data_IF_947105160556
#
_entry.id   IF_947105160556
#
_cell.length_a   1.000
_cell.length_b   1.000
_cell.length_c   1.000
_cell.angle_alpha   90.00
_cell.angle_beta   90.00
_cell.angle_gamma   90.00
#
_symmetry.space_group_name_H-M   'P 1'
#
loop_
_entity.id
_entity.type
_entity.pdbx_description
1 polymer ?
#
# COMPACT_ATOMS: atom_id res chain seq x y z
N UNK A 1 63.59 39.24 -43.10
CA UNK A 1 63.07 38.78 -41.69
C UNK A 1 61.24 38.40 -41.73
N UNK A 2 60.41 37.19 -41.90
CA UNK A 2 59.10 37.41 -41.43
C UNK A 2 59.01 36.24 -40.46
N UNK A 3 58.30 37.31 -39.30
CA UNK A 3 58.28 36.26 -38.41
C UNK A 3 56.78 35.23 -38.57
N UNK A 4 57.01 34.36 -38.59
CA UNK A 4 55.48 33.21 -38.55
C UNK A 4 55.11 33.28 -37.14
N UNK A 5 53.97 33.95 -36.64
CA UNK A 5 52.97 33.66 -35.54
C UNK A 5 52.50 32.55 -35.98
N UNK A 6 52.68 31.37 -34.42
CA UNK A 6 51.93 30.28 -34.49
C UNK A 6 50.86 30.03 -33.53
N UNK A 7 49.26 30.42 -34.06
CA UNK A 7 48.49 30.60 -32.79
C UNK A 7 47.87 29.15 -32.60
N UNK A 8 48.72 28.90 -31.01
CA UNK A 8 48.05 27.53 -30.50
C UNK A 8 45.97 27.77 -30.35
N UNK A 9 45.66 27.22 -30.89
CA UNK A 9 43.99 26.75 -30.85
C UNK A 9 43.77 25.49 -29.79
N UNK A 10 43.88 26.19 -28.86
CA UNK A 10 43.21 25.13 -27.34
C UNK A 10 41.81 24.52 -27.88
N UNK A 11 41.69 23.72 -28.35
CA UNK A 11 40.25 22.90 -27.90
C UNK A 11 39.67 22.41 -26.79
N UNK A 12 38.98 22.86 -25.99
CA UNK A 12 38.25 22.55 -24.77
C UNK A 12 37.17 21.37 -25.01
N UNK A 13 37.74 20.14 -24.73
CA UNK A 13 36.67 18.98 -25.00
C UNK A 13 35.78 18.87 -23.97
N UNK A 14 34.71 19.75 -23.93
CA UNK A 14 33.40 18.99 -23.26
C UNK A 14 33.31 17.45 -22.91
N UNK A 15 34.36 17.15 -22.01
CA UNK A 15 33.38 15.67 -21.78
C UNK A 15 32.28 16.05 -21.34
N UNK A 16 30.55 14.79 -22.05
CA UNK A 16 29.61 15.48 -21.26
C UNK A 16 29.43 14.49 -19.80
N UNK A 17 30.06 15.03 -18.61
CA UNK A 17 29.50 14.17 -17.49
C UNK A 17 28.22 13.14 -17.69
N UNK A 18 28.67 12.21 -17.82
CA UNK A 18 27.83 11.04 -17.65
C UNK A 18 27.68 10.84 -16.46
N UNK A 19 25.80 11.23 -16.17
CA UNK A 19 25.45 11.20 -15.14
C UNK A 19 25.46 9.58 -14.58
N UNK A 20 26.05 9.17 -13.27
CA UNK A 20 26.19 7.73 -12.88
C UNK A 20 24.56 7.26 -12.88
N UNK A 21 23.95 6.15 -13.53
CA UNK A 21 22.66 5.51 -13.99
C UNK A 21 22.54 5.05 -12.18
N UNK A 22 21.89 5.70 -11.63
CA UNK A 22 21.09 5.51 -10.18
C UNK A 22 20.12 4.16 -10.50
N UNK A 23 20.57 2.63 -9.69
CA UNK A 23 19.99 1.75 -9.90
C UNK A 23 19.24 1.36 -8.39
N UNK A 24 18.08 1.13 -8.40
CA UNK A 24 17.58 0.88 -6.97
C UNK A 24 16.32 -0.32 -7.69
N UNK A 25 16.99 -1.32 -6.44
CA UNK A 25 16.06 -2.87 -6.56
C UNK A 25 14.48 -3.02 -5.87
N UNK A 26 13.84 -3.48 -6.26
CA UNK A 26 12.38 -3.18 -5.80
C UNK A 26 11.72 -4.46 -5.71
N UNK A 27 11.65 -4.81 -4.38
CA UNK A 27 10.94 -5.90 -4.00
C UNK A 27 9.36 -6.08 -3.63
N UNK A 28 8.43 -6.58 -4.41
CA UNK A 28 7.27 -6.07 -4.37
C UNK A 28 6.71 -7.92 -3.51
N UNK A 29 5.85 -7.56 -2.24
CA UNK A 29 5.51 -8.75 -1.72
C UNK A 29 5.20 -9.79 -3.18
N UNK A 30 3.79 -9.35 -3.42
CA UNK A 30 3.05 -10.22 -4.56
C UNK A 30 2.42 -9.22 -5.57
N UNK A 31 2.41 -9.76 -7.15
CA UNK A 31 1.66 -8.76 -8.44
C UNK A 31 0.65 -9.22 -8.25
N UNK A 32 0.17 -10.00 -7.98
CA UNK A 32 -1.45 -10.17 -8.37
C UNK A 32 -2.40 -9.61 -7.29
N UNK A 33 -1.94 -8.82 -5.87
CA UNK A 33 -2.87 -8.32 -5.62
C UNK A 33 -2.49 -7.08 -6.44
N UNK A 34 -4.12 -6.32 -7.10
CA UNK A 34 -4.45 -5.25 -7.52
C UNK A 34 -3.83 -3.74 -6.87
N UNK A 35 -3.79 -3.74 -5.65
CA UNK A 35 -3.50 -2.62 -5.30
C UNK A 35 -1.91 -2.36 -5.19
N UNK A 36 -0.93 -3.62 -5.04
CA UNK A 36 0.53 -3.29 -5.39
C UNK A 36 0.82 -3.55 -6.74
N UNK A 37 -0.17 -4.25 -7.71
CA UNK A 37 0.74 -4.35 -9.29
C UNK A 37 0.14 -2.46 -9.97
N UNK A 38 -0.65 -2.00 -9.15
CA UNK A 38 -0.95 -0.44 -9.28
C UNK A 38 0.35 0.55 -8.94
N UNK A 39 0.72 -0.09 -7.80
CA UNK A 39 2.01 0.46 -7.08
C UNK A 39 2.74 0.66 -7.79
N UNK A 40 3.25 -0.81 -8.23
CA UNK A 40 4.51 -1.24 -9.17
C UNK A 40 4.48 -0.12 -10.21
N UNK A 41 3.22 -0.17 -10.68
CA UNK A 41 2.88 0.44 -12.28
C UNK A 41 3.24 2.20 -12.00
N UNK A 42 3.01 3.04 -11.31
CA UNK A 42 3.24 3.99 -10.71
C UNK A 42 4.50 4.63 -10.52
N UNK A 43 5.55 3.33 -9.54
CA UNK A 43 6.92 3.37 -9.22
C UNK A 43 7.58 3.47 -10.82
N UNK A 44 7.32 2.41 -11.73
CA UNK A 44 7.69 2.32 -13.40
C UNK A 44 7.63 3.93 -13.86
N UNK A 45 6.12 4.02 -13.84
CA UNK A 45 6.13 5.84 -14.06
C UNK A 45 6.91 7.07 -13.95
N UNK A 46 7.08 7.09 -12.36
CA UNK A 46 7.82 8.03 -12.07
C UNK A 46 8.87 7.90 -12.41
N UNK A 47 9.57 6.59 -12.33
CA UNK A 47 11.46 7.18 -12.29
C UNK A 47 11.57 6.67 -13.97
N UNK A 48 10.23 6.77 -15.36
CA UNK A 48 10.92 7.33 -16.60
C UNK A 48 10.99 8.75 -16.32
N UNK A 49 10.53 9.49 -15.22
CA UNK A 49 10.08 11.11 -15.44
C UNK A 49 11.58 11.66 -15.02
N UNK A 50 12.50 10.72 -14.49
CA UNK A 50 13.65 11.30 -13.81
C UNK A 50 15.01 10.55 -14.78
N UNK A 51 15.76 11.36 -14.94
CA UNK A 51 17.23 11.08 -15.82
C UNK A 51 17.66 10.43 -15.06
N UNK A 52 18.67 8.99 -16.04
CA UNK A 52 19.51 8.52 -14.90
C UNK A 52 18.96 7.46 -13.68
N UNK A 53 18.14 7.59 -13.54
CA UNK A 53 17.10 6.33 -12.97
C UNK A 53 16.30 5.06 -13.05
N UNK A 54 17.34 4.37 -12.86
CA UNK A 54 16.63 2.34 -13.24
C UNK A 54 15.82 2.00 -12.01
N UNK A 55 14.92 1.28 -12.09
CA UNK A 55 14.33 0.56 -11.38
C UNK A 55 14.22 -1.04 -11.79
N UNK A 56 15.07 -2.11 -10.93
CA UNK A 56 14.67 -3.77 -11.07
C UNK A 56 13.68 -4.08 -10.28
N UNK A 57 12.38 -4.64 -11.20
CA UNK A 57 11.25 -4.95 -10.32
C UNK A 57 11.39 -6.65 -9.64
N UNK A 58 11.42 -6.95 -8.74
CA UNK A 58 11.60 -8.87 -8.21
C UNK A 58 9.87 -8.76 -8.08
N UNK A 59 9.01 -9.91 -8.08
CA UNK A 59 8.35 -10.15 -7.32
C UNK A 59 8.29 -11.76 -5.89
N UNK A 60 8.05 -11.43 -4.84
CA UNK A 60 8.17 -11.95 -3.88
C UNK A 60 7.51 -13.77 -3.97
N UNK A 61 6.42 -13.27 -4.69
CA UNK A 61 4.98 -14.21 -4.86
C UNK A 61 4.63 -14.82 -3.19
N UNK A 62 4.68 -13.91 -2.37
CA UNK A 62 4.08 -14.42 -1.30
C UNK A 62 5.43 -14.83 -0.16
N UNK A 63 6.48 -15.08 -1.07
CA UNK A 63 7.34 -16.06 -0.25
C UNK A 63 8.33 -15.38 0.64
N UNK A 64 8.70 -15.27 1.76
CA UNK A 64 9.77 -14.56 2.81
C UNK A 64 11.12 -14.80 2.30
N UNK A 65 11.33 -16.27 2.20
CA UNK A 65 12.52 -16.55 1.76
C UNK A 65 13.06 -15.86 0.25
N UNK A 66 11.88 -15.94 -0.71
CA UNK A 66 12.31 -15.57 -1.53
C UNK A 66 12.80 -14.14 -2.05
N UNK A 67 11.80 -13.38 -0.87
CA UNK A 67 11.98 -11.88 -0.87
C UNK A 67 13.31 -11.33 0.27
N UNK A 68 13.64 -12.38 1.28
CA UNK A 68 15.21 -12.11 1.21
C UNK A 68 16.10 -12.39 0.62
N UNK A 69 16.04 -13.54 -0.23
CA UNK A 69 17.26 -14.03 -1.49
C UNK A 69 17.31 -12.86 -2.55
N UNK A 70 16.19 -12.12 -2.97
CA UNK A 70 16.33 -10.79 -3.56
C UNK A 70 16.56 -9.81 -3.70
N UNK A 71 16.59 -9.09 -1.69
CA UNK A 71 17.43 -8.22 -1.11
C UNK A 71 18.80 -8.33 -1.27
N UNK A 72 19.24 -9.67 -1.22
CA UNK A 72 20.64 -10.42 -0.58
C UNK A 72 21.18 -10.20 -2.23
N UNK A 73 20.65 -10.63 -3.28
CA UNK A 73 20.64 -10.36 -4.86
C UNK A 73 21.26 -9.11 -5.08
N UNK A 74 20.19 -7.84 -4.82
CA UNK A 74 20.57 -6.84 -4.85
C UNK A 74 21.94 -6.01 -4.15
N UNK A 75 21.94 -6.63 -2.91
CA UNK A 75 22.79 -6.12 -2.56
C UNK A 75 24.06 -6.38 -2.63
N UNK A 76 24.22 -7.63 -3.73
CA UNK A 76 25.57 -8.43 -4.19
C UNK A 76 25.41 -7.92 -5.39
N UNK A 77 24.95 -7.25 -6.11
CA UNK A 77 24.60 -6.63 -7.43
C UNK A 77 25.41 -4.96 -7.22
N UNK A 78 25.47 -4.55 -5.91
CA UNK A 78 25.82 -3.43 -5.06
C UNK A 78 24.75 -2.61 -5.66
N UNK A 79 23.51 -2.25 -5.90
CA UNK A 79 22.38 -1.38 -6.03
C UNK A 79 22.83 -0.11 -5.15
N UNK A 80 21.99 1.03 -6.06
CA UNK A 80 22.55 2.41 -4.90
C UNK A 80 21.44 2.69 -4.18
N UNK A 81 19.89 1.72 -3.82
CA UNK A 81 18.93 1.70 -2.85
C UNK A 81 18.38 0.18 -3.12
N UNK A 82 17.36 0.35 -1.83
CA UNK A 82 16.87 -1.03 -2.34
C UNK A 82 15.55 -0.40 -1.49
N UNK A 83 14.18 -1.04 -2.41
CA UNK A 83 12.74 -0.80 -1.82
C UNK A 83 12.12 -1.79 -1.74
N UNK A 84 11.62 -2.42 -0.56
CA UNK A 84 10.72 -3.02 -0.82
C UNK A 84 9.12 -3.28 0.26
N UNK A 85 8.38 -3.63 -0.17
CA UNK A 85 7.17 -3.79 0.17
C UNK A 85 7.16 -5.65 0.98
N UNK A 86 7.43 -5.45 2.01
CA UNK A 86 7.18 -6.82 2.83
C UNK A 86 5.87 -7.69 2.79
N UNK A 87 6.49 -8.78 2.65
CA UNK A 87 5.47 -10.09 2.36
C UNK A 87 5.02 -10.22 3.81
N UNK A 88 6.10 -10.05 5.11
CA UNK A 88 5.31 -10.58 6.15
C UNK A 88 6.53 -9.72 6.88
N UNK A 89 5.52 -8.55 8.20
CA UNK A 89 6.09 -7.14 8.44
C UNK A 89 6.84 -7.78 9.80
N UNK A 90 6.71 -8.76 10.86
CA UNK A 90 7.64 -9.36 11.39
C UNK A 90 8.89 -9.78 11.05
N UNK A 91 9.03 -10.21 9.62
CA UNK A 91 9.82 -11.05 9.61
C UNK A 91 11.11 -10.40 8.47
N UNK A 92 11.24 -8.95 9.22
CA UNK A 92 11.77 -7.62 8.06
C UNK A 92 13.24 -7.71 8.68
N UNK A 93 13.57 -8.32 9.81
CA UNK A 93 14.62 -7.79 10.45
C UNK A 93 15.89 -8.33 9.73
N UNK A 94 15.63 -9.76 9.17
CA UNK A 94 17.21 -9.87 8.08
C UNK A 94 17.33 -8.78 7.01
N UNK A 95 16.07 -8.73 6.28
CA UNK A 95 15.88 -7.89 5.34
C UNK A 95 17.18 -6.54 5.65
N UNK A 96 16.72 -6.09 7.02
CA UNK A 96 16.95 -4.44 7.26
C UNK A 96 18.56 -4.83 8.33
N UNK A 97 18.95 -5.80 8.47
CA UNK A 97 20.55 -6.69 8.81
C UNK A 97 21.44 -6.18 7.32
N UNK A 98 20.88 -7.21 6.30
CA UNK A 98 21.65 -7.30 5.08
C UNK A 98 21.32 -6.15 4.17
N UNK A 99 21.27 -4.77 4.06
CA UNK A 99 20.92 -3.64 3.81
C UNK A 99 22.03 -2.90 4.47
N UNK A 100 21.70 -3.06 5.88
CA UNK A 100 22.77 -2.16 6.94
C UNK A 100 24.04 -2.54 6.30
N UNK A 101 24.27 -3.92 6.16
CA UNK A 101 25.86 -4.50 6.44
C UNK A 101 26.03 -4.07 5.02
N UNK A 102 25.56 -3.70 4.12
CA UNK A 102 25.92 -3.48 2.77
C UNK A 102 26.40 -1.99 2.52
N UNK A 103 25.74 -1.23 3.66
CA UNK A 103 25.96 0.21 3.69
C UNK A 103 24.84 0.85 2.31
N UNK A 104 24.06 0.42 1.71
CA UNK A 104 22.26 0.44 1.03
C UNK A 104 21.43 0.85 1.52
N UNK A 105 20.89 2.14 1.03
CA UNK A 105 19.73 2.80 1.59
C UNK A 105 18.76 1.36 1.56
N UNK A 106 18.11 1.54 2.42
CA UNK A 106 16.28 0.87 2.11
C UNK A 106 15.20 1.82 2.20
N UNK A 107 14.47 1.64 1.81
CA UNK A 107 12.91 2.15 2.18
C UNK A 107 11.91 0.91 1.56
N UNK A 108 10.90 0.68 2.74
CA UNK A 108 10.08 -0.27 3.40
C UNK A 108 9.01 0.90 2.61
N UNK A 109 8.22 0.81 1.60
CA UNK A 109 7.13 0.48 1.60
C UNK A 109 5.59 0.43 1.61
N UNK A 110 4.67 1.01 2.04
CA UNK A 110 3.32 0.95 2.18
C UNK A 110 3.04 -0.51 3.76
N UNK A 111 3.75 -1.20 3.39
CA UNK A 111 3.66 -2.24 5.03
C UNK A 111 4.57 -2.18 5.53
N UNK A 112 4.69 -0.95 6.91
CA UNK A 112 5.28 -0.80 7.75
C UNK A 112 6.36 -2.24 8.33
N UNK A 113 7.49 -2.51 8.76
CA UNK A 113 8.18 -3.40 9.29
C UNK A 113 7.83 -3.02 10.65
N UNK A 114 7.70 -4.61 11.61
CA UNK A 114 6.91 -4.25 12.71
C UNK A 114 8.17 -4.56 13.95
N UNK A 115 9.13 -2.96 13.81
CA UNK A 115 9.93 -2.64 14.31
C UNK A 115 9.78 -1.16 15.12
N UNK A 116 9.81 -1.24 16.01
CA UNK A 116 9.73 -0.11 17.63
C UNK A 116 10.18 1.45 16.57
N UNK A 117 11.55 1.03 16.57
CA UNK A 117 11.91 2.18 15.31
C UNK A 117 13.06 1.37 14.65
N UNK A 118 12.89 2.31 13.17
CA UNK A 118 13.93 2.48 11.98
C UNK A 118 15.30 2.64 12.42
N UNK A 119 16.51 1.55 11.92
CA UNK A 119 17.63 1.81 12.52
C UNK A 119 17.89 3.52 11.22
N UNK A 120 19.13 4.34 11.26
CA UNK A 120 19.84 4.74 10.02
C UNK A 120 19.96 4.13 9.13
N UNK A 121 19.75 4.94 8.06
CA UNK A 121 19.94 4.14 6.58
C UNK A 121 18.53 3.47 5.99
N UNK A 122 17.29 3.34 6.96
CA UNK A 122 16.37 2.52 6.80
C UNK A 122 15.27 3.66 6.77
N UNK A 123 14.35 3.83 5.27
CA UNK A 123 13.26 4.81 5.64
C UNK A 123 12.01 3.79 5.17
N UNK A 124 10.65 4.58 5.64
CA UNK A 124 9.53 4.04 5.43
C UNK A 124 8.82 4.95 5.24
N UNK A 125 7.63 4.62 3.95
CA UNK A 125 7.23 5.79 3.25
C UNK A 125 5.33 4.44 3.04
N UNK A 126 4.15 5.17 3.74
CA UNK A 126 3.24 4.88 3.91
C UNK A 126 1.67 5.57 4.45
N UNK A 127 1.04 5.01 5.41
CA UNK A 127 0.23 5.15 5.51
C UNK A 127 -0.13 5.04 6.83
N UNK A 128 -1.18 5.79 7.93
CA UNK A 128 -1.57 5.46 9.55
C UNK A 128 -2.88 4.69 9.61
N UNK A 129 -2.67 3.27 9.52
CA UNK A 129 -3.55 2.15 8.98
C UNK A 129 -4.38 2.34 10.52
N UNK A 130 -4.31 2.45 11.58
CA UNK A 130 -5.49 2.80 12.51
C UNK A 130 -6.49 3.60 12.09
N UNK A 131 -5.92 4.93 11.27
CA UNK A 131 -6.99 6.01 10.79
C UNK A 131 -7.66 5.36 10.08
N UNK A 132 -7.31 4.45 8.77
CA UNK A 132 -8.49 3.95 7.96
C UNK A 132 -9.39 3.20 8.95
N UNK A 133 -8.79 2.29 9.26
CA UNK A 133 -9.94 1.67 10.05
C UNK A 133 -11.11 2.46 11.08
N UNK A 134 -10.17 3.59 11.79
CA UNK A 134 -11.27 4.35 12.39
C UNK A 134 -12.28 5.22 11.25
N UNK A 135 -11.78 5.85 10.65
CA UNK A 135 -12.88 6.33 9.83
C UNK A 135 -13.61 5.59 8.73
N UNK A 136 -13.58 4.18 8.56
CA UNK A 136 -14.63 3.66 7.62
C UNK A 136 -15.31 3.46 8.66
N UNK A 137 -14.97 3.08 10.05
CA UNK A 137 -16.10 2.54 11.29
C UNK A 137 -16.92 3.53 11.94
N UNK A 138 -16.26 4.92 11.83
CA UNK A 138 -16.93 5.96 12.51
C UNK A 138 -18.27 5.82 11.10
N UNK A 139 -18.14 6.20 9.90
CA UNK A 139 -18.94 6.46 9.03
C UNK A 139 -19.82 5.18 9.02
N UNK A 140 -19.73 3.78 9.02
CA UNK A 140 -20.54 2.85 9.19
C UNK A 140 -21.25 2.67 10.46
N UNK A 141 -21.07 3.22 11.91
CA UNK A 141 -21.69 2.87 12.61
C UNK A 141 -22.65 4.80 12.38
N UNK A 142 -22.08 5.30 12.00
CA UNK A 142 -23.18 6.51 11.87
C UNK A 142 -24.33 6.47 11.02
N UNK A 143 -24.31 5.19 9.98
CA UNK A 143 -25.15 4.77 9.11
C UNK A 143 -26.02 3.75 9.73
N UNK A 144 -25.15 2.51 10.67
CA UNK A 144 -26.23 1.87 11.35
C UNK A 144 -26.82 2.34 12.49
N UNK A 145 -27.03 3.79 12.70
CA UNK A 145 -27.48 4.27 13.84
C UNK A 145 -27.17 4.18 15.29
N UNK A 146 -25.99 3.45 14.98
CA UNK A 146 -24.73 3.36 16.75
C UNK A 146 -25.33 1.99 16.94
N UNK A 147 -26.35 1.27 16.04
CA UNK A 147 -26.18 -0.65 16.49
C UNK A 147 -27.07 -1.55 15.58
N UNK A 148 -26.53 -2.91 16.04
CA UNK A 148 -26.23 -3.64 15.07
C UNK A 148 -25.26 -4.97 14.83
N UNK A 149 -25.06 -5.38 13.84
CA UNK A 149 -24.04 -6.97 14.06
C UNK A 149 -23.30 -6.54 12.58
N UNK A 150 -22.00 -6.51 13.09
CA UNK A 150 -21.13 -5.86 12.44
C UNK A 150 -20.01 -7.82 12.17
N UNK A 151 -20.17 -7.50 10.46
CA UNK A 151 -19.25 -8.40 10.34
C UNK A 151 -17.39 -7.65 9.96
N UNK A 152 -16.62 -8.47 10.39
CA UNK A 152 -14.96 -7.63 10.21
C UNK A 152 -14.24 -8.28 8.97
N UNK A 153 -14.09 -8.50 7.71
CA UNK A 153 -13.02 -9.04 7.08
C UNK A 153 -11.85 -8.57 6.93
N UNK A 154 -10.82 -9.54 7.40
CA UNK A 154 -9.23 -9.19 7.74
C UNK A 154 -8.51 -9.49 6.24
N UNK A 155 -7.42 -8.66 6.39
CA UNK A 155 -6.43 -8.95 5.16
C UNK A 155 -5.98 -10.10 5.61
N UNK A 156 -4.29 -10.27 5.16
CA UNK A 156 -3.24 -11.52 5.40
C UNK A 156 -2.84 -10.96 6.79
N UNK A 157 -3.04 -11.94 7.67
CA UNK A 157 -2.67 -11.61 9.86
C UNK A 157 -0.89 -11.73 9.31
N UNK A 158 -0.21 -11.91 8.68
CA UNK A 158 1.05 -11.67 8.58
C UNK A 158 1.58 -10.14 7.97
N UNK A 159 0.39 -9.41 8.03
CA UNK A 159 0.71 -7.83 7.84
C UNK A 159 0.04 -6.83 8.71
N UNK A 160 0.90 -5.90 9.51
CA UNK A 160 0.51 -5.18 10.35
C UNK A 160 -0.83 -4.14 10.10
N UNK A 161 -0.75 -4.19 8.60
CA UNK A 161 -1.72 -3.02 8.05
C UNK A 161 -3.34 -3.69 8.32
N UNK A 162 -3.65 -4.98 8.53
CA UNK A 162 -4.61 -5.98 8.71
C UNK A 162 -4.99 -5.64 10.32
N UNK A 163 -4.13 -5.77 11.42
CA UNK A 163 -4.16 -5.98 12.31
C UNK A 163 -4.61 -4.27 12.97
N UNK A 164 -3.65 -3.36 11.64
CA UNK A 164 -4.38 -1.71 12.85
C UNK A 164 -5.22 -1.21 12.41
N UNK A 165 -5.61 -1.73 10.97
CA UNK A 165 -7.20 -1.39 10.33
C UNK A 165 -8.33 -2.15 11.27
N UNK A 166 -8.24 -3.36 11.95
CA UNK A 166 -8.90 -4.17 12.66
C UNK A 166 -9.05 -3.24 13.88
N UNK A 167 -7.80 -2.91 14.49
CA UNK A 167 -7.60 -2.43 15.85
C UNK A 167 -8.43 -0.74 15.27
N UNK A 168 -8.69 -0.28 14.69
CA UNK A 168 -9.16 1.44 14.10
C UNK A 168 -10.26 0.85 14.42
N UNK A 169 -11.27 -0.09 13.95
CA UNK A 169 -12.58 -0.06 13.79
C UNK A 169 -12.73 -0.62 15.28
N UNK A 170 -11.98 -1.56 15.84
CA UNK A 170 -12.67 -1.99 17.22
C UNK A 170 -12.56 -0.36 18.39
N UNK A 171 -11.39 0.35 17.67
CA UNK A 171 -11.53 2.09 18.94
C UNK A 171 -12.58 2.55 18.57
N UNK A 172 -13.29 2.56 17.72
CA UNK A 172 -14.54 3.31 17.20
C UNK A 172 -15.44 2.88 17.98
N UNK A 173 -15.69 0.87 18.20
CA UNK A 173 -17.01 0.11 18.47
C UNK A 173 -17.00 0.21 19.77
N UNK A 174 -15.89 1.00 20.74
CA UNK A 174 -16.25 1.47 22.20
C UNK A 174 -16.50 2.48 22.30
N UNK A 175 -17.32 3.09 21.30
CA UNK A 175 -18.21 4.25 21.30
C UNK A 175 -19.62 4.05 21.16
N UNK A 176 -20.00 3.04 20.50
CA UNK A 176 -21.04 2.11 20.28
C UNK A 176 -21.35 1.12 20.30
N UNK A 177 -21.70 0.30 22.22
CA UNK A 177 -21.88 -0.69 22.77
C UNK A 177 -22.77 -1.53 22.46
N UNK A 178 -23.93 -0.65 21.40
CA UNK A 178 -25.14 -1.68 21.03
C UNK A 178 -24.66 -2.37 19.36
N UNK A 179 -23.40 -1.68 18.66
CA UNK A 179 -22.79 -2.41 17.81
C UNK A 179 -21.98 -3.89 17.84
N UNK A 180 -22.14 -5.27 18.17
CA UNK A 180 -21.73 -6.07 18.05
C UNK A 180 -21.45 -6.95 17.22
N UNK A 181 -19.96 -7.03 16.97
CA UNK A 181 -19.09 -8.12 16.54
C UNK A 181 -19.29 -9.29 16.49
N UNK A 182 -20.30 -9.85 15.47
CA UNK A 182 -20.18 -11.29 15.13
C UNK A 182 -20.17 -12.41 14.21
N UNK A 183 -19.14 -11.85 13.54
CA UNK A 183 -18.00 -12.51 12.84
C UNK A 183 -16.73 -11.49 12.42
N UNK A 184 -15.50 -12.39 12.75
CA UNK A 184 -14.03 -11.80 12.21
C UNK A 184 -13.36 -13.07 11.76
N UNK A 185 -13.28 -13.00 10.55
CA UNK A 185 -12.09 -14.38 9.75
C UNK A 185 -11.25 -13.21 8.65
N UNK A 186 -10.24 -13.82 8.22
CA UNK A 186 -9.20 -13.61 6.72
C UNK A 186 -10.10 -13.82 5.93
N UNK A 187 -10.00 -12.90 4.92
CA UNK A 187 -9.75 -13.31 3.51
C UNK A 187 -8.52 -12.92 2.45
N UNK A 188 -7.93 -12.75 3.38
CA UNK A 188 -6.07 -12.61 2.87
C UNK A 188 -6.48 -11.63 1.33
N UNK A 189 -6.95 -10.50 1.45
CA UNK A 189 -6.90 -9.62 0.26
C UNK A 189 -7.19 -9.59 -0.67
N UNK A 190 -8.42 -10.68 -1.04
CA UNK A 190 -8.55 -11.35 -2.19
C UNK A 190 -10.06 -11.61 -1.72
N UNK A 191 -10.40 -10.92 -3.45
CA UNK A 191 -11.82 -10.93 -3.86
C UNK A 191 -12.97 -12.24 -3.80
N UNK A 192 -12.35 -13.04 -4.48
CA UNK A 192 -12.91 -14.70 -3.93
C UNK A 192 -12.95 -15.36 -3.04
N UNK A 193 -11.79 -14.99 -2.05
CA UNK A 193 -12.34 -15.67 -0.36
C UNK A 193 -12.92 -14.62 0.35
N UNK A 194 -13.29 -13.76 -0.28
CA UNK A 194 -14.16 -12.46 0.61
C UNK A 194 -15.38 -13.01 -0.04
N UNK A 195 -15.44 -13.47 -1.42
CA UNK A 195 -17.04 -13.76 -1.46
C UNK A 195 -17.43 -15.17 -1.14
N UNK A 196 -16.33 -16.46 -0.81
CA UNK A 196 -16.79 -17.92 -0.47
C UNK A 196 -16.82 -17.43 1.28
N UNK A 197 -16.45 -16.27 1.80
CA UNK A 197 -16.39 -15.98 3.31
C UNK A 197 -18.00 -15.57 3.73
N UNK A 198 -18.32 -14.78 2.88
CA UNK A 198 -19.65 -13.40 2.96
C UNK A 198 -20.64 -14.87 2.57
N UNK A 199 -20.48 -15.70 1.69
CA UNK A 199 -21.70 -17.03 1.51
C UNK A 199 -21.55 -17.70 2.41
N UNK A 200 -21.00 -17.88 2.98
CA UNK A 200 -20.14 -19.14 3.87
C UNK A 200 -21.37 -18.35 5.51
N UNK A 201 -20.99 -16.88 5.72
CA UNK A 201 -21.75 -16.17 7.00
C UNK A 201 -23.35 -16.07 6.69
N UNK A 202 -23.56 -15.76 5.32
CA UNK A 202 -25.25 -15.59 4.94
C UNK A 202 -25.75 -17.49 5.31
N UNK A 203 -25.41 -18.30 4.96
CA UNK A 203 -25.52 -19.13 4.70
C UNK A 203 -25.63 -20.17 6.10
N UNK A 204 -24.69 -19.48 7.33
CA UNK A 204 -24.71 -19.94 8.48
C UNK A 204 -26.25 -19.53 8.86
N UNK A 205 -27.11 -18.34 8.82
CA UNK A 205 -28.10 -18.02 9.54
C UNK A 205 -27.87 -16.75 10.34
N UNK A 206 -26.70 -16.40 10.21
CA UNK A 206 -26.51 -15.36 10.93
C UNK A 206 -26.88 -13.85 10.37
N UNK A 207 -27.74 -13.28 11.48
CA UNK A 207 -27.52 -12.15 11.12
C UNK A 207 -26.84 -10.76 11.08
N UNK A 208 -26.36 -10.41 9.94
CA UNK A 208 -25.33 -9.19 9.81
C UNK A 208 -26.18 -7.92 9.06
N UNK A 209 -25.95 -7.11 9.58
CA UNK A 209 -26.26 -5.59 9.34
C UNK A 209 -25.20 -4.86 8.63
N UNK A 210 -23.48 -5.16 8.68
CA UNK A 210 -22.95 -4.53 8.44
C UNK A 210 -21.56 -5.34 7.95
N UNK A 211 -20.97 -4.90 7.23
CA UNK A 211 -19.34 -5.68 6.83
C UNK A 211 -18.23 -4.48 7.01
N UNK A 212 -17.36 -4.49 7.24
CA UNK A 212 -16.43 -3.69 7.58
C UNK A 212 -15.12 -4.49 7.13
N UNK A 213 -14.32 -3.87 5.97
CA UNK A 213 -13.49 -5.12 4.72
C UNK A 213 -12.35 -4.29 5.04
N UNK A 214 -11.60 -4.93 5.31
CA UNK A 214 -10.06 -4.03 5.50
C UNK A 214 -9.14 -3.52 4.02
N UNK A 215 -9.69 -3.98 2.96
CA UNK A 215 -9.74 -3.82 1.60
C UNK A 215 -11.28 -3.74 0.39
N UNK A 216 -11.28 -2.65 -0.29
CA UNK A 216 -11.92 -2.62 -1.62
C UNK A 216 -12.34 -4.17 -2.05
N UNK A 217 -11.37 -4.64 -2.45
CA UNK A 217 -11.39 -6.21 -3.03
C UNK A 217 -12.18 -7.24 -2.20
N UNK A 218 -12.14 -7.15 -1.19
CA UNK A 218 -12.95 -7.97 -0.17
C UNK A 218 -14.24 -7.38 -0.23
N UNK A 219 -14.50 -5.94 0.17
CA UNK A 219 -15.84 -5.31 -0.05
C UNK A 219 -16.43 -5.84 -1.26
N UNK A 220 -16.06 -5.58 -2.29
CA UNK A 220 -16.64 -5.80 -2.97
C UNK A 220 -16.80 -7.66 -3.61
N UNK A 221 -15.85 -8.11 -3.08
CA UNK A 221 -16.12 -9.91 -2.65
C UNK A 221 -17.38 -9.89 -1.62
N UNK A 222 -17.74 -9.18 -0.53
CA UNK A 222 -18.36 -9.51 0.21
C UNK A 222 -19.94 -8.95 -0.66
N UNK A 223 -19.60 -7.67 -1.64
CA UNK A 223 -21.19 -7.21 -2.18
C UNK A 223 -21.52 -8.34 -3.16
N UNK A 224 -20.70 -8.79 -3.83
CA UNK A 224 -21.19 -10.09 -4.89
C UNK A 224 -22.02 -11.37 -4.18
N UNK A 225 -21.11 -11.53 -3.07
CA UNK A 225 -22.01 -12.56 -2.47
C UNK A 225 -23.51 -12.24 -2.03
N UNK A 226 -23.61 -10.97 -1.51
CA UNK A 226 -24.94 -10.33 -1.11
C UNK A 226 -26.32 -10.54 -2.16
N UNK A 227 -25.26 -10.00 -3.26
CA UNK A 227 -26.35 -10.15 -4.74
C UNK A 227 -26.16 -11.67 -4.76
N UNK A 228 -25.99 -12.32 -4.88
CA UNK A 228 -26.02 -13.65 -5.57
C UNK A 228 -26.96 -13.97 -4.05
N UNK A 229 -27.06 -13.97 -3.06
CA UNK A 229 -28.09 -14.36 -2.41
C UNK A 229 -29.42 -13.78 -2.34
N UNK A 230 -29.82 -12.39 -3.24
CA UNK A 230 -30.94 -11.63 -3.43
C UNK A 230 -30.91 -10.82 -2.97
N UNK A 231 -30.09 -10.48 -1.93
CA UNK A 231 -30.21 -9.31 -0.97
C UNK A 231 -29.31 -7.99 -2.02
N UNK A 232 -29.55 -6.69 -1.77
CA UNK A 232 -29.15 -5.45 -2.03
C UNK A 232 -27.79 -5.39 -1.39
N UNK A 233 -26.93 -4.96 -1.70
CA UNK A 233 -25.48 -5.03 -1.28
C UNK A 233 -25.31 -3.15 -0.91
N UNK A 234 -24.82 -2.71 0.38
CA UNK A 234 -24.68 -1.28 0.58
C UNK A 234 -26.40 -1.37 0.96
N UNK A 235 -27.63 -1.78 1.24
CA UNK A 235 -29.01 -1.56 1.31
C UNK A 235 -29.02 -2.60 2.71
N UNK A 236 -29.46 -3.51 2.08
CA UNK A 236 -29.79 -5.02 3.54
C UNK A 236 -28.54 -4.82 3.86
N UNK A 237 -27.42 -5.00 3.65
CA UNK A 237 -26.00 -5.26 4.59
C UNK A 237 -25.38 -3.91 3.83
N UNK A 238 -24.83 -3.24 4.93
CA UNK A 238 -23.98 -1.86 4.65
C UNK A 238 -22.21 -2.40 4.72
N UNK A 239 -21.99 -1.99 3.42
CA UNK A 239 -20.35 -1.95 3.41
C UNK A 239 -19.47 -1.25 3.58
N UNK A 240 -18.66 -1.53 3.90
CA UNK A 240 -17.25 -0.57 3.73
C UNK A 240 -15.55 -0.89 3.64
N UNK A 241 -15.30 -0.30 2.88
CA UNK A 241 -14.41 -1.02 2.28
C UNK A 241 -12.70 -0.06 2.27
N UNK A 242 -11.23 -0.29 1.93
CA UNK A 242 -10.41 0.53 2.05
C UNK A 242 -9.27 0.56 0.63
N UNK A 243 -8.86 1.36 0.51
CA UNK A 243 -8.10 1.46 -0.80
C UNK A 243 -8.30 2.94 -1.78
N UNK A 244 -9.66 2.89 -2.23
CA UNK A 244 -10.20 3.97 -3.15
C UNK A 244 -9.44 3.86 -4.36
N UNK A 245 -9.67 2.16 -4.47
CA UNK A 245 -9.25 2.30 -5.73
C UNK A 245 -10.28 2.47 -6.95
N UNK A 246 -9.67 1.71 -8.35
CA UNK A 246 -11.26 2.46 -9.30
C UNK A 246 -12.11 1.42 -8.58
N UNK A 247 -11.74 0.27 -8.47
CA UNK A 247 -13.06 -0.97 -8.68
C UNK A 247 -14.01 -0.62 -7.19
N UNK A 248 -13.60 0.25 -6.24
CA UNK A 248 -13.33 0.75 -5.07
C UNK A 248 -15.04 1.70 -5.19
N UNK A 249 -13.96 2.86 -6.02
CA UNK A 249 -14.58 4.08 -6.95
C UNK A 249 -16.28 3.30 -7.66
N UNK A 250 -16.25 2.80 -8.25
CA UNK A 250 -17.36 1.93 -9.34
C UNK A 250 -18.30 1.23 -8.24
N UNK A 251 -18.05 0.37 -7.15
CA UNK A 251 -18.97 0.38 -6.08
C UNK A 251 -19.47 1.08 -5.38
N UNK A 252 -18.39 2.38 -5.08
CA UNK A 252 -19.48 3.54 -4.22
C UNK A 252 -20.43 4.09 -5.35
N UNK A 253 -19.72 4.28 -6.67
CA UNK A 253 -20.87 4.50 -7.87
C UNK A 253 -21.92 4.33 -7.77
N UNK A 254 -22.15 2.58 -7.64
CA UNK A 254 -23.38 1.67 -7.88
C UNK A 254 -23.92 1.65 -6.60
N UNK A 255 -23.35 2.56 -5.64
CA UNK A 255 -23.89 1.91 -4.18
C UNK A 255 -24.01 0.63 -3.62
N UNK A 256 -23.28 -0.05 -3.60
CA UNK A 256 -23.03 -1.38 -3.65
C UNK A 256 -21.86 -1.22 -2.32
N UNK A 257 -20.73 0.03 -2.36
CA UNK A 257 -20.29 0.33 -1.18
C UNK A 257 -20.70 1.52 -0.66
N UNK A 258 -20.80 2.24 0.62
CA UNK A 258 -21.26 2.96 0.94
C UNK A 258 -20.50 3.97 1.71
N UNK A 259 -19.33 3.37 1.48
CA UNK A 259 -17.81 4.10 2.22
C UNK A 259 -16.23 3.11 1.46
N UNK A 260 -15.41 4.18 1.37
CA UNK A 260 -14.01 3.40 1.20
C UNK A 260 -13.16 5.01 1.56
N UNK A 261 -11.81 4.11 2.11
CA UNK A 261 -10.93 5.16 2.70
C UNK A 261 -9.83 4.90 1.78
N UNK A 262 -9.78 6.22 1.07
CA UNK A 262 -8.62 6.16 -0.23
C UNK A 262 -7.26 6.33 0.39
N UNK A 263 -6.46 5.38 -0.30
CA UNK A 263 -5.01 4.90 0.32
C UNK A 263 -4.24 5.40 -1.11
N UNK A 264 -3.35 6.72 -1.02
CA UNK A 264 -2.70 7.26 -2.46
C UNK A 264 -1.76 6.53 -2.80
N UNK A 265 -1.85 5.31 -3.38
CA UNK A 265 -0.73 4.33 -3.89
C UNK A 265 0.25 5.15 -4.69
N UNK A 266 -0.28 6.26 -5.58
CA UNK A 266 0.63 7.18 -5.86
C UNK A 266 1.59 7.51 -5.37
N UNK A 267 1.13 8.49 -4.28
CA UNK A 267 2.08 9.11 -3.59
C UNK A 267 2.76 8.40 -2.66
N UNK A 268 2.53 7.28 -2.08
CA UNK A 268 3.46 6.17 -1.60
C UNK A 268 4.51 5.70 -2.38
N UNK A 269 4.10 5.07 -3.87
CA UNK A 269 5.11 4.75 -5.03
C UNK A 269 6.01 6.09 -4.95
N UNK A 270 5.74 7.03 -5.80
CA UNK A 270 6.52 8.13 -5.99
C UNK A 270 7.54 8.58 -4.58
N UNK A 271 6.51 8.72 -3.60
CA UNK A 271 7.69 9.35 -2.07
C UNK A 271 8.59 8.42 -2.28
N UNK A 272 8.79 6.83 -2.24
CA UNK A 272 9.40 5.64 -1.86
C UNK A 272 10.76 6.15 -2.52
N UNK A 273 10.81 6.11 -4.02
CA UNK A 273 11.75 6.70 -4.67
C UNK A 273 12.46 8.03 -4.89
N UNK A 274 11.49 9.08 -4.19
CA UNK A 274 12.30 10.05 -3.65
C UNK A 274 12.62 9.83 -2.65
N UNK A 275 12.52 9.25 -1.60
CA UNK A 275 13.10 9.13 -0.28
C UNK A 275 14.54 8.22 -0.75
N UNK A 276 14.60 7.11 -1.42
CA UNK A 276 15.49 6.51 -1.80
C UNK A 276 16.46 6.97 -2.54
N UNK A 277 16.44 8.06 -3.19
CA UNK A 277 17.42 9.21 -3.96
C UNK A 277 17.68 10.11 -2.99
N UNK A 278 17.30 10.75 -2.50
CA UNK A 278 17.49 11.43 -1.04
C UNK A 278 18.52 10.84 0.23
N UNK A 279 17.90 9.98 0.29
CA UNK A 279 18.95 8.96 0.83
C UNK A 279 20.45 8.24 0.19
N UNK A 280 20.97 7.88 -1.04
CA UNK A 280 21.39 8.16 -2.06
C UNK A 280 22.42 9.44 -2.29
N UNK A 281 21.73 10.70 -2.24
CA UNK A 281 22.45 11.86 -2.69
C UNK A 281 23.04 12.55 -1.66
N UNK A 282 22.45 11.58 0.03
CA UNK A 282 22.80 12.13 1.78
C UNK A 282 22.54 13.69 1.68
N UNK A 283 20.75 13.94 0.69
CA UNK A 283 20.12 15.13 1.45
C UNK A 283 19.82 14.99 2.59
N UNK A 284 19.20 16.02 3.31
CA UNK A 284 18.50 15.80 4.56
C UNK A 284 16.97 15.67 4.25
N UNK A 285 16.30 14.30 5.13
CA UNK A 285 14.82 13.23 4.52
C UNK A 285 14.60 13.30 6.24
N UNK A 286 13.20 12.89 5.97
CA UNK A 286 12.79 12.70 6.80
C UNK A 286 12.33 10.46 6.86
N UNK A 287 12.82 10.14 7.79
CA UNK A 287 12.76 8.76 7.10
C UNK A 287 11.46 8.07 7.55
N UNK A 288 10.38 8.36 8.14
CA UNK A 288 9.60 8.07 7.79
C UNK A 288 8.14 8.89 7.29
N UNK A 289 7.67 8.74 6.14
CA UNK A 289 6.76 9.71 5.69
C UNK A 289 5.31 9.22 5.53
N UNK A 290 4.47 9.75 6.06
CA UNK A 290 3.29 9.06 6.49
C UNK A 290 2.10 9.81 5.33
N UNK A 291 1.48 9.09 4.62
CA UNK A 291 0.98 9.58 3.36
C UNK A 291 -0.59 9.57 4.20
N UNK A 292 -1.45 10.99 4.24
CA UNK A 292 -2.85 11.10 4.48
C UNK A 292 -4.15 10.04 3.98
N UNK A 293 -5.08 9.37 4.96
CA UNK A 293 -6.02 8.94 4.21
C UNK A 293 -7.35 9.66 4.08
N UNK A 294 -7.91 9.59 3.11
CA UNK A 294 -9.06 10.51 2.96
C UNK A 294 -10.31 9.28 3.10
N UNK A 295 -11.55 10.14 3.45
CA UNK A 295 -13.00 9.30 3.22
C UNK A 295 -13.71 9.19 2.14
N UNK A 296 -13.57 8.63 1.50
CA UNK A 296 -14.89 8.35 -0.01
C UNK A 296 -16.26 8.20 0.02
N UNK A 297 -17.15 8.41 0.06
CA UNK A 297 -18.59 8.69 -0.01
C UNK A 297 -19.41 8.63 -1.83
N UNK A 298 -20.30 8.69 -1.36
CA UNK A 298 -21.31 8.80 -2.61
C UNK A 298 -21.08 10.54 -2.69
N UNK A 299 -21.24 11.38 -2.21
CA UNK A 299 -20.63 12.61 -1.96
C UNK A 299 -20.12 13.03 -2.49
N UNK A 300 -18.66 12.42 -2.82
CA UNK A 300 -17.44 12.75 -3.45
C UNK A 300 -16.34 12.32 -3.68
N UNK A 301 -16.67 10.55 -4.26
CA UNK A 301 -16.06 9.84 -4.98
C UNK A 301 -15.60 10.34 -6.39
N UNK A 302 -16.66 11.15 -7.21
CA UNK A 302 -16.02 11.91 -8.50
C UNK A 302 -14.84 12.54 -8.21
N UNK A 303 -14.19 13.02 -6.85
CA UNK A 303 -13.07 13.48 -6.77
C UNK A 303 -11.46 12.98 -7.13
N UNK A 304 -12.02 11.66 -7.00
CA UNK A 304 -11.02 10.50 -7.19
C UNK A 304 -11.08 9.61 -8.49
N UNK A 305 -12.22 9.77 -9.44
CA UNK A 305 -11.92 9.61 -10.48
C UNK A 305 -10.89 9.61 -11.45
N UNK A 306 -9.99 10.48 -11.03
CA UNK A 306 -8.87 11.01 -12.20
C UNK A 306 -7.57 12.01 -11.29
N UNK A 307 -7.52 10.77 -10.25
CA UNK A 307 -6.27 11.52 -9.05
C UNK A 307 -5.01 12.11 -9.74
#
# INVERSE_FOLDING_TARGET
MKKRLFALLFTTVFTPLALADIRIGVSIAQVDDVFLAQMREYMAAHAKELPGVSLQFEDAQGDVVRQLNQVQNFTGQGVDAIIVNPVDTAATQKITADATKAAIPLVYVNRRPDQAKLPTGIGYVGSDEIKAGEMQMQYLADKMGGKGNLAIMLGLLSNNATHNRTRGVKEVLKKYPDIHVVEEQTAEWQRSKAMDLMNNWIVSGKKIDAVAANADEMAIGAAMAIAQAGMTPGKDILIGGSDGGRAGLEAIKKDELIVTVYQDNKGQAVGSIDLALKMIKKEPYIAEVTIPYQLITKANFEKFLNP
#
